data_IF_124898497814
#
_entry.id   IF_124898497814
#
_cell.length_a   1.000
_cell.length_b   1.000
_cell.length_c   1.000
_cell.angle_alpha   90.00
_cell.angle_beta   90.00
_cell.angle_gamma   90.00
#
_symmetry.space_group_name_H-M   'P 1'
#
loop_
_entity.id
_entity.type
_entity.pdbx_description
1 polymer ?
#
# COMPACT_ATOMS: atom_id res chain seq x y z
N UNK A 1 21.27 43.70 -38.50
CA UNK A 1 21.83 42.83 -37.68
C UNK A 1 21.03 41.58 -37.45
N UNK A 2 21.53 39.91 -38.57
CA UNK A 2 20.49 39.57 -38.37
C UNK A 2 20.86 38.63 -37.13
N UNK A 3 19.91 38.16 -35.92
CA UNK A 3 20.06 37.36 -34.97
C UNK A 3 18.88 36.05 -35.02
N UNK A 4 20.15 34.90 -35.63
CA UNK A 4 19.09 33.20 -35.61
C UNK A 4 19.39 32.99 -34.56
N UNK A 5 18.33 32.66 -34.10
CA UNK A 5 18.41 32.00 -32.76
C UNK A 5 17.53 30.68 -33.41
N UNK A 6 18.74 29.70 -32.85
CA UNK A 6 18.28 28.06 -32.86
C UNK A 6 17.60 27.58 -32.18
N UNK A 7 16.20 27.09 -33.14
CA UNK A 7 15.30 25.99 -32.77
C UNK A 7 16.03 24.87 -33.16
N UNK A 8 16.43 24.08 -32.45
CA UNK A 8 16.81 22.34 -32.11
C UNK A 8 15.16 22.08 -31.40
N UNK A 9 14.62 21.86 -32.76
CA UNK A 9 13.17 20.60 -32.44
C UNK A 9 13.92 19.19 -32.67
N UNK A 10 14.33 18.31 -31.30
CA UNK A 10 15.15 17.01 -31.03
C UNK A 10 13.63 16.53 -30.99
N UNK A 11 12.85 16.17 -32.19
CA UNK A 11 11.51 15.22 -32.03
C UNK A 11 11.77 13.49 -31.84
N UNK A 12 12.61 13.50 -30.59
CA UNK A 12 12.52 12.45 -30.02
C UNK A 12 11.14 11.33 -29.89
N UNK A 13 11.34 10.27 -31.49
CA UNK A 13 10.05 9.80 -31.53
C UNK A 13 10.27 8.20 -30.44
N UNK A 14 9.84 8.17 -29.24
CA UNK A 14 9.65 7.31 -28.58
C UNK A 14 8.76 6.54 -28.99
N UNK A 15 8.77 5.15 -29.19
CA UNK A 15 7.70 4.43 -29.69
C UNK A 15 6.99 4.41 -28.40
N UNK A 16 6.13 4.63 -27.86
CA UNK A 16 5.21 3.94 -26.74
C UNK A 16 4.59 2.68 -27.38
N UNK A 17 5.00 1.50 -26.69
CA UNK A 17 4.89 0.31 -26.75
C UNK A 17 3.51 0.38 -25.52
N UNK A 18 2.01 0.74 -25.62
CA UNK A 18 1.22 0.70 -24.39
C UNK A 18 1.17 -0.74 -24.01
N UNK A 19 1.41 -1.34 -22.85
CA UNK A 19 1.43 -2.71 -22.33
C UNK A 19 -0.09 -2.49 -21.33
N UNK A 20 -1.25 -3.02 -21.85
CA UNK A 20 -2.52 -2.84 -21.51
C UNK A 20 -2.12 -3.97 -20.80
N UNK A 21 -2.35 -3.90 -18.82
CA UNK A 21 -2.36 -4.73 -18.09
C UNK A 21 -3.76 -5.32 -17.98
N UNK A 22 -4.26 -6.02 -18.60
CA UNK A 22 -5.39 -6.73 -18.77
C UNK A 22 -5.81 -7.69 -17.59
N UNK A 23 -5.71 -7.02 -16.36
CA UNK A 23 -5.51 -7.38 -14.58
C UNK A 23 -7.29 -7.63 -14.96
N UNK A 24 -8.00 -8.50 -14.21
CA UNK A 24 -9.68 -8.29 -13.86
C UNK A 24 -9.54 -9.02 -12.46
N UNK A 25 -9.82 -8.60 -11.51
CA UNK A 25 -9.60 -9.05 -10.21
C UNK A 25 -11.35 -9.28 -10.23
N UNK A 26 -11.57 -10.84 -9.28
CA UNK A 26 -12.77 -11.40 -9.03
C UNK A 26 -13.13 -12.14 -7.54
N UNK A 27 -14.19 -11.83 -6.79
CA UNK A 27 -14.29 -12.51 -5.83
C UNK A 27 -15.32 -13.49 -5.94
N UNK A 28 -14.92 -14.93 -5.60
CA UNK A 28 -16.10 -15.85 -5.67
C UNK A 28 -16.52 -16.85 -4.29
N UNK A 29 -17.64 -17.52 -4.50
CA UNK A 29 -17.03 -18.32 -3.04
C UNK A 29 -16.76 -19.55 -3.90
N UNK A 30 -15.96 -20.20 -2.52
CA UNK A 30 -15.29 -21.69 -2.12
C UNK A 30 -15.53 -22.26 -1.32
N UNK A 31 -15.95 -23.50 -1.45
CA UNK A 31 -16.49 -24.01 0.18
C UNK A 31 -15.14 -24.86 0.35
N UNK A 32 -14.80 -24.64 1.36
CA UNK A 32 -13.73 -25.36 2.28
C UNK A 32 -13.66 -24.91 3.90
N UNK A 33 -12.95 -25.72 4.40
CA UNK A 33 -13.32 -25.88 6.26
C UNK A 33 -11.92 -25.67 7.38
N UNK A 34 -10.96 -25.96 6.14
CA UNK A 34 -9.90 -25.95 7.33
C UNK A 34 -8.40 -25.14 6.48
N UNK A 35 -7.43 -24.96 6.94
CA UNK A 35 -6.08 -24.39 6.46
C UNK A 35 -5.55 -25.36 5.27
N UNK A 36 -5.83 -26.71 5.28
CA UNK A 36 -5.15 -26.90 3.75
C UNK A 36 -6.37 -27.14 2.94
N UNK A 37 -7.24 -26.55 3.01
CA UNK A 37 -8.69 -26.67 1.91
C UNK A 37 -7.97 -25.18 1.62
N UNK A 38 -7.38 -24.44 2.05
CA UNK A 38 -6.68 -22.67 1.56
C UNK A 38 -5.54 -22.96 0.66
N UNK A 39 -4.56 -23.87 1.18
CA UNK A 39 -3.33 -24.29 0.15
C UNK A 39 -3.78 -24.50 -1.12
N UNK A 40 -4.79 -25.47 -0.62
CA UNK A 40 -5.08 -26.23 -1.78
C UNK A 40 -5.89 -25.36 -2.63
N UNK A 41 -6.81 -24.68 -2.66
CA UNK A 41 -7.67 -24.01 -3.17
C UNK A 41 -6.89 -22.64 -3.97
N UNK A 42 -5.95 -21.82 -3.43
CA UNK A 42 -4.79 -20.67 -3.60
C UNK A 42 -3.80 -21.49 -4.34
N UNK A 43 -3.08 -22.88 -4.38
CA UNK A 43 -2.23 -23.71 -5.19
C UNK A 43 -2.67 -23.65 -6.09
N UNK A 44 -4.23 -24.32 -6.64
CA UNK A 44 -4.50 -24.92 -7.89
C UNK A 44 -4.77 -23.08 -8.30
N UNK A 45 -5.11 -22.40 -8.10
CA UNK A 45 -5.16 -20.84 -8.51
C UNK A 45 -3.98 -20.18 -9.42
N UNK A 46 -2.85 -20.90 -8.29
CA UNK A 46 -1.91 -20.28 -8.67
C UNK A 46 -1.44 -21.00 -9.76
N UNK A 47 -1.18 -22.68 -9.56
CA UNK A 47 -1.19 -22.67 -10.82
C UNK A 47 -1.56 -22.74 -12.31
N UNK A 48 -2.60 -22.11 -12.10
CA UNK A 48 -3.25 -21.24 -13.91
C UNK A 48 -2.44 -20.01 -14.06
N UNK A 49 -1.43 -19.82 -13.41
CA UNK A 49 -0.74 -18.34 -13.37
C UNK A 49 -1.65 -16.84 -13.27
N UNK A 50 -2.67 -17.09 -12.58
CA UNK A 50 -2.91 -15.95 -11.96
C UNK A 50 -2.09 -14.94 -11.03
N UNK A 51 -2.04 -13.86 -11.11
CA UNK A 51 -1.61 -12.87 -10.58
C UNK A 51 -1.46 -12.74 -9.02
N UNK A 52 -2.76 -13.15 -8.55
CA UNK A 52 -2.97 -13.11 -7.23
C UNK A 52 -4.05 -14.40 -6.77
N UNK A 53 -3.68 -14.47 -5.71
CA UNK A 53 -5.24 -15.45 -5.21
C UNK A 53 -5.04 -15.62 -3.87
N UNK A 54 -6.00 -15.52 -3.03
CA UNK A 54 -6.06 -15.20 -1.47
C UNK A 54 -7.72 -15.89 -1.01
N UNK A 55 -7.56 -16.93 -0.65
CA UNK A 55 -8.95 -17.78 -0.06
C UNK A 55 -9.01 -17.82 1.50
N UNK A 56 -10.48 -17.55 2.04
CA UNK A 56 -10.06 -17.22 3.57
C UNK A 56 -11.53 -17.87 4.18
N UNK A 57 -11.21 -18.40 5.18
CA UNK A 57 -11.49 -19.55 6.12
C UNK A 57 -13.01 -18.83 6.42
N UNK A 58 -13.05 -17.99 7.16
CA UNK A 58 -14.24 -17.70 7.72
C UNK A 58 -15.55 -17.02 6.94
N UNK A 59 -15.08 -16.61 5.65
CA UNK A 59 -16.78 -16.60 4.51
C UNK A 59 -16.30 -17.55 3.07
N UNK A 60 -15.72 -18.16 3.10
CA UNK A 60 -15.79 -19.29 2.03
C UNK A 60 -15.43 -18.33 1.03
N UNK A 61 -14.39 -17.41 0.49
CA UNK A 61 -14.57 -16.45 -0.44
C UNK A 61 -12.52 -16.52 -0.89
N UNK A 62 -13.06 -17.00 -2.44
CA UNK A 62 -11.70 -16.69 -2.78
C UNK A 62 -11.74 -15.28 -3.99
N UNK A 63 -10.71 -14.87 -3.61
CA UNK A 63 -9.98 -13.61 -4.27
C UNK A 63 -9.04 -13.42 -5.19
N UNK A 64 -8.89 -13.87 -6.78
CA UNK A 64 -8.58 -13.82 -7.40
C UNK A 64 -8.12 -12.60 -8.33
N UNK A 65 -6.81 -12.64 -9.25
CA UNK A 65 -6.47 -11.20 -10.12
C UNK A 65 -6.07 -11.83 -11.04
N UNK A 66 -6.30 -12.12 -12.31
CA UNK A 66 -5.79 -12.76 -13.77
C UNK A 66 -5.95 -12.13 -14.56
N UNK A 67 -5.17 -12.37 -15.87
CA UNK A 67 -5.14 -11.89 -17.04
C UNK A 67 -6.35 -12.12 -17.70
N UNK A 68 -7.72 -11.35 -18.18
CA UNK A 68 -8.54 -11.53 -19.06
C UNK A 68 -8.08 -12.15 -20.19
N UNK A 69 -7.46 -11.98 -20.62
CA UNK A 69 -6.99 -12.30 -21.63
C UNK A 69 -6.64 -13.82 -22.19
N UNK A 70 -6.38 -14.57 -21.12
CA UNK A 70 -5.68 -15.69 -21.37
C UNK A 70 -6.33 -16.55 -20.04
N UNK A 71 -7.13 -16.30 -19.09
CA UNK A 71 -8.21 -16.70 -18.07
C UNK A 71 -9.28 -16.49 -18.28
N UNK A 72 -10.62 -16.61 -17.54
CA UNK A 72 -11.66 -16.10 -17.11
C UNK A 72 -12.33 -17.10 -15.79
N UNK A 73 -13.20 -16.46 -15.15
CA UNK A 73 -13.43 -16.94 -14.04
C UNK A 73 -13.93 -18.44 -14.17
N UNK A 74 -14.55 -18.56 -15.29
CA UNK A 74 -15.35 -20.19 -14.99
C UNK A 74 -14.41 -21.13 -15.26
N UNK A 75 -13.15 -20.90 -15.75
CA UNK A 75 -12.03 -21.77 -16.26
C UNK A 75 -11.03 -22.24 -14.71
N UNK A 76 -10.94 -21.34 -13.83
CA UNK A 76 -10.29 -20.98 -12.77
C UNK A 76 -11.76 -21.90 -11.29
N UNK A 77 -12.99 -21.73 -11.85
CA UNK A 77 -14.17 -22.47 -10.64
C UNK A 77 -13.79 -23.93 -11.36
N UNK A 78 -13.78 -24.37 -12.76
CA UNK A 78 -13.30 -25.68 -12.99
C UNK A 78 -12.35 -26.31 -12.55
N UNK A 79 -11.39 -26.14 -12.40
CA UNK A 79 -9.92 -26.39 -12.05
C UNK A 79 -9.87 -26.29 -10.79
N UNK A 80 -10.49 -25.09 -9.97
CA UNK A 80 -10.62 -25.83 -8.22
C UNK A 80 -11.38 -26.79 -8.14
N UNK A 81 -12.47 -27.03 -8.87
CA UNK A 81 -13.73 -27.93 -8.83
C UNK A 81 -13.13 -29.27 -8.83
N UNK A 82 -12.54 -29.57 -10.29
CA UNK A 82 -11.51 -30.62 -10.36
C UNK A 82 -10.75 -31.20 -9.46
N UNK A 83 -10.29 -30.37 -7.85
CA UNK A 83 -9.69 -30.84 -6.33
C UNK A 83 -10.05 -30.69 -5.60
N UNK A 84 -11.48 -31.21 -5.89
CA UNK A 84 -12.74 -31.53 -4.90
C UNK A 84 -13.40 -30.28 -4.37
N UNK A 85 -13.04 -28.89 -4.60
CA UNK A 85 -14.18 -27.99 -3.95
C UNK A 85 -14.94 -26.63 -4.64
N UNK A 86 -16.34 -27.31 -4.17
CA UNK A 86 -17.12 -26.74 -4.76
C UNK A 86 -17.37 -25.38 -5.27
N UNK A 87 -17.37 -24.49 -5.96
CA UNK A 87 -17.38 -23.05 -6.38
C UNK A 87 -18.81 -22.49 -6.78
N UNK A 88 -19.46 -21.36 -6.70
CA UNK A 88 -19.86 -20.16 -7.22
C UNK A 88 -21.21 -21.51 -8.22
N UNK A 89 -19.86 -21.46 -9.44
CA UNK A 89 -20.81 -21.90 -10.57
C UNK A 89 -20.90 -23.39 -11.22
N UNK A 90 -19.63 -23.74 -10.23
CA UNK A 90 -19.37 -25.12 -10.49
C UNK A 90 -19.24 -26.11 -9.41
N UNK A 91 -19.62 -27.20 -9.18
CA UNK A 91 -19.49 -28.32 -8.25
C UNK A 91 -18.31 -29.71 -8.64
N UNK A 92 -17.80 -29.67 -7.63
CA UNK A 92 -16.55 -30.40 -7.94
C UNK A 92 -17.24 -31.83 -7.76
N UNK A 93 -16.89 -33.17 -8.70
CA UNK A 93 -17.71 -34.38 -9.20
C UNK A 93 -17.56 -35.21 -7.40
N UNK A 94 -18.75 -36.21 -7.44
CA UNK A 94 -18.32 -37.07 -6.10
C UNK A 94 -17.30 -37.49 -5.77
N UNK A 95 -16.34 -38.20 -6.76
CA UNK A 95 -15.28 -38.30 -6.83
C UNK A 95 -13.85 -37.83 -6.71
N UNK A 96 -13.89 -36.45 -7.23
CA UNK A 96 -13.07 -35.80 -6.52
C UNK A 96 -12.91 -35.15 -5.32
N UNK A 97 -14.39 -34.61 -5.11
CA UNK A 97 -14.99 -34.60 -3.27
C UNK A 97 -14.52 -35.29 -2.32
N UNK A 98 -15.09 -36.92 -2.82
CA UNK A 98 -14.51 -38.36 -1.67
C UNK A 98 -13.20 -38.56 -1.66
N UNK A 99 -12.43 -38.00 -2.87
CA UNK A 99 -10.70 -38.04 -2.99
C UNK A 99 -10.22 -36.35 -1.65
N UNK A 100 -10.90 -35.96 -1.67
CA UNK A 100 -10.02 -34.89 -0.43
C UNK A 100 -10.58 -35.73 0.78
N UNK A 101 -9.27 -35.20 1.63
CA UNK A 101 -9.31 -35.52 3.19
C UNK A 101 -10.07 -34.92 3.94
N UNK A 102 -10.05 -36.04 4.94
CA UNK A 102 -11.66 -35.90 5.91
C UNK A 102 -12.18 -34.73 6.37
N UNK A 103 -10.95 -34.03 6.70
CA UNK A 103 -11.08 -32.60 7.61
C UNK A 103 -11.59 -31.60 6.43
N UNK A 104 -11.15 -31.93 5.13
CA UNK A 104 -11.60 -31.02 3.82
C UNK A 104 -13.07 -31.19 3.19
N UNK A 105 -13.75 -32.30 3.82
CA UNK A 105 -15.07 -32.58 3.72
C UNK A 105 -16.22 -31.59 4.33
N UNK A 106 -16.97 -31.10 3.75
CA UNK A 106 -17.65 -30.12 4.22
C UNK A 106 -19.43 -30.62 4.28
N UNK A 107 -20.32 -30.33 4.62
CA UNK A 107 -21.58 -30.83 4.36
C UNK A 107 -22.18 -30.04 3.59
N UNK A 108 -22.47 -30.49 1.95
CA UNK A 108 -22.61 -30.18 1.20
C UNK A 108 -24.16 -30.65 0.75
N UNK A 109 -24.79 -29.16 0.89
CA UNK A 109 -26.53 -29.37 0.75
C UNK A 109 -27.15 -29.33 -0.64
N UNK A 110 -27.47 -30.66 -0.94
CA UNK A 110 -27.45 -31.04 -2.08
C UNK A 110 -29.03 -31.03 -1.71
N UNK A 111 -29.69 -30.14 -3.02
CA UNK A 111 -31.63 -30.18 -2.99
C UNK A 111 -31.20 -31.92 -4.18
N UNK A 112 -32.64 -32.61 -3.74
CA UNK A 112 -32.29 -34.30 -3.96
C UNK A 112 -32.02 -34.89 -4.97
N UNK A 113 -31.41 -36.10 -5.41
CA UNK A 113 -31.78 -37.24 -6.31
C UNK A 113 -31.04 -38.28 -6.17
N UNK A 114 -31.18 -39.41 -7.42
CA UNK A 114 -31.15 -40.85 -6.34
C UNK A 114 -29.97 -41.59 -6.38
N UNK A 115 -29.81 -41.87 -5.16
CA UNK A 115 -29.14 -43.70 -4.97
C UNK A 115 -28.40 -44.42 -6.58
N UNK A 116 -27.47 -44.64 -6.11
CA UNK A 116 -26.23 -45.60 -7.39
C UNK A 116 -25.55 -46.21 -5.83
N UNK A 117 -26.29 -47.96 -5.58
CA UNK A 117 -25.27 -48.37 -4.81
C UNK A 117 -24.03 -49.08 -5.95
N UNK A 118 -22.99 -49.25 -5.05
CA UNK A 118 -21.90 -50.04 -5.74
C UNK A 118 -21.25 -50.57 -4.54
N UNK A 119 -21.25 -51.73 -3.98
CA UNK A 119 -20.08 -52.65 -3.19
C UNK A 119 -19.14 -52.89 -3.21
N UNK A 120 -17.93 -52.65 -2.69
CA UNK A 120 -17.00 -53.32 -2.67
C UNK A 120 -16.19 -53.43 -0.99
N UNK A 121 -16.82 -54.17 -0.42
CA UNK A 121 -15.98 -54.10 0.88
C UNK A 121 -14.76 -54.95 0.96
N UNK A 122 -13.39 -54.03 1.19
CA UNK A 122 -12.25 -55.10 0.60
C UNK A 122 -12.23 -55.43 2.34
N UNK A 123 -11.80 -56.70 2.45
CA UNK A 123 -11.45 -57.53 3.88
C UNK A 123 -10.10 -56.29 4.45
N UNK A 124 -10.44 -56.12 5.84
CA UNK A 124 -9.76 -55.53 6.54
C UNK A 124 -8.30 -56.78 6.82
N UNK A 125 -7.56 -57.13 6.49
CA UNK A 125 -6.20 -57.96 7.12
C UNK A 125 -5.90 -57.35 8.45
N UNK A 126 -5.85 -57.99 9.25
CA UNK A 126 -5.25 -57.69 10.60
C UNK A 126 -4.14 -58.48 10.82
N UNK A 127 -2.81 -57.66 10.93
CA UNK A 127 -1.13 -58.09 11.38
C UNK A 127 -0.33 -57.72 11.70
N UNK A 128 0.18 -57.73 12.31
CA UNK A 128 1.87 -57.40 12.75
C UNK A 128 2.57 -57.08 11.52
N UNK A 129 2.67 -55.54 11.94
CA UNK A 129 3.30 -54.47 10.72
C UNK A 129 4.90 -54.63 12.10
N UNK A 130 6.14 -54.65 10.93
CA UNK A 130 7.13 -54.73 11.05
C UNK A 130 8.03 -53.53 10.25
N UNK A 131 8.92 -52.52 10.77
CA UNK A 131 9.62 -51.69 10.28
C UNK A 131 10.80 -50.68 11.40
N UNK A 132 11.38 -50.02 10.42
CA UNK A 132 12.66 -49.07 11.52
C UNK A 132 12.47 -48.11 11.31
N UNK A 133 12.72 -47.22 12.01
CA UNK A 133 13.10 -45.59 11.84
C UNK A 133 14.27 -45.67 11.88
N UNK A 134 14.60 -44.15 10.90
CA UNK A 134 16.30 -44.15 10.50
C UNK A 134 16.04 -42.61 10.33
N UNK A 135 17.11 -41.86 10.80
CA UNK A 135 17.90 -40.66 10.22
C UNK A 135 18.35 -40.60 9.11
N UNK A 136 18.34 -40.22 8.44
CA UNK A 136 20.06 -39.88 7.02
C UNK A 136 20.79 -38.80 7.67
N UNK A 137 21.74 -38.87 7.85
CA UNK A 137 23.15 -37.90 8.35
C UNK A 137 22.97 -37.53 7.16
N UNK A 138 24.28 -35.62 7.15
CA UNK A 138 24.39 -35.22 6.13
C UNK A 138 25.56 -35.93 5.29
N UNK A 139 26.12 -37.15 5.48
CA UNK A 139 26.97 -38.07 4.63
C UNK A 139 26.18 -38.94 3.78
N UNK A 140 24.87 -39.15 3.76
CA UNK A 140 23.73 -39.85 3.51
C UNK A 140 23.83 -41.42 4.33
N UNK A 141 24.71 -41.67 5.28
CA UNK A 141 24.30 -42.61 5.94
C UNK A 141 23.48 -42.57 7.03
N UNK A 142 22.55 -43.86 7.32
CA UNK A 142 21.42 -44.15 8.25
C UNK A 142 21.65 -44.54 9.48
N UNK A 143 21.02 -43.89 10.49
CA UNK A 143 21.30 -44.10 11.96
C UNK A 143 20.06 -44.54 12.20
N UNK A 144 19.65 -45.61 12.96
CA UNK A 144 18.35 -46.09 13.99
C UNK A 144 17.84 -45.10 15.00
N UNK A 145 16.32 -44.56 15.33
CA UNK A 145 16.19 -43.43 15.74
C UNK A 145 15.43 -44.69 16.55
N UNK A 146 16.23 -44.63 18.17
CA UNK A 146 14.78 -45.16 19.07
C UNK A 146 14.08 -44.65 19.87
N UNK A 147 13.33 -45.02 20.53
CA UNK A 147 11.98 -44.19 21.12
C UNK A 147 11.36 -42.97 20.63
N UNK A 148 11.18 -43.57 18.89
CA UNK A 148 10.61 -42.92 18.13
C UNK A 148 8.51 -43.07 18.36
N UNK A 149 8.07 -42.07 18.06
CA UNK A 149 6.33 -42.36 18.84
C UNK A 149 5.76 -42.54 17.38
N UNK A 150 5.15 -44.08 17.14
CA UNK A 150 3.93 -44.12 16.57
C UNK A 150 2.69 -44.81 16.12
N UNK A 151 2.20 -43.60 16.27
CA UNK A 151 0.44 -43.48 16.38
C UNK A 151 -0.03 -43.77 14.76
N UNK A 152 -1.34 -44.58 14.84
CA UNK A 152 -2.60 -44.48 14.17
C UNK A 152 -2.98 -43.71 13.60
N UNK A 153 -3.68 -42.98 12.93
CA UNK A 153 -4.69 -42.04 12.75
C UNK A 153 -6.56 -43.08 12.52
N UNK A 154 -6.20 -44.17 12.60
CA UNK A 154 -7.42 -44.65 12.81
C UNK A 154 -8.06 -45.65 13.81
N UNK A 155 -7.18 -46.05 14.67
CA UNK A 155 -6.65 -46.77 16.35
C UNK A 155 -5.88 -45.80 17.04
N UNK A 156 -6.57 -45.25 18.20
CA UNK A 156 -5.48 -44.41 19.02
C UNK A 156 -4.37 -45.52 19.84
N UNK A 157 -3.98 -46.04 18.91
CA UNK A 157 -2.86 -46.96 19.42
C UNK A 157 -1.73 -46.49 19.30
N UNK A 158 -0.70 -45.78 20.36
CA UNK A 158 0.52 -45.59 20.06
C UNK A 158 1.54 -46.62 20.61
N UNK A 159 2.87 -46.54 19.72
CA UNK A 159 3.86 -47.45 20.02
C UNK A 159 5.49 -46.43 20.28
N UNK A 160 6.14 -47.00 20.45
CA UNK A 160 7.55 -47.06 20.54
C UNK A 160 8.55 -47.92 19.63
N UNK A 161 9.88 -46.96 18.76
CA UNK A 161 10.31 -47.59 18.59
C UNK A 161 11.56 -48.09 19.79
N UNK A 162 11.80 -49.86 19.75
CA UNK A 162 13.04 -50.44 20.17
C UNK A 162 14.38 -48.99 20.59
N UNK A 163 15.39 -49.36 21.02
CA UNK A 163 16.65 -48.74 20.64
C UNK A 163 17.57 -49.02 19.89
N UNK A 164 17.20 -50.06 18.98
CA UNK A 164 17.47 -50.17 17.74
C UNK A 164 16.55 -49.44 16.17
N UNK A 165 15.71 -48.92 16.56
CA UNK A 165 15.04 -48.47 15.90
C UNK A 165 13.64 -49.13 14.70
N UNK A 166 13.27 -50.45 15.73
CA UNK A 166 12.77 -51.54 15.00
C UNK A 166 11.31 -51.03 15.77
N UNK A 167 10.08 -51.08 15.52
CA UNK A 167 8.97 -51.25 15.72
C UNK A 167 8.13 -52.84 15.30
N UNK A 168 7.27 -53.06 16.20
CA UNK A 168 6.34 -53.77 15.84
C UNK A 168 4.74 -53.40 16.32
N UNK A 169 3.92 -53.24 15.33
CA UNK A 169 3.13 -52.60 15.55
C UNK A 169 1.78 -53.68 14.80
N UNK A 170 0.33 -53.88 15.85
CA UNK A 170 -0.32 -54.74 15.14
C UNK A 170 -1.03 -53.36 14.86
N UNK A 171 -1.76 -53.74 13.22
CA UNK A 171 -2.83 -53.08 12.71
C UNK A 171 -3.71 -53.69 11.71
N UNK A 172 -4.85 -53.15 11.70
CA UNK A 172 -5.79 -53.02 10.23
C UNK A 172 -5.82 -52.19 9.40
N UNK A 173 -5.51 -53.25 8.07
CA UNK A 173 -4.78 -52.54 6.73
C UNK A 173 -5.80 -52.17 6.17
N UNK A 174 -6.49 -50.82 5.06
CA UNK A 174 -5.44 -50.03 5.17
C UNK A 174 -4.92 -49.12 6.42
N UNK A 175 -4.19 -48.36 6.74
CA UNK A 175 -3.96 -47.42 7.83
C UNK A 175 -2.84 -46.60 7.66
N UNK A 176 -3.39 -45.50 8.37
CA UNK A 176 -2.27 -44.19 8.01
C UNK A 176 -1.50 -43.90 9.57
N UNK A 177 -0.28 -44.15 9.43
CA UNK A 177 0.74 -44.16 10.73
C UNK A 177 1.53 -42.82 10.34
N UNK A 178 1.60 -42.38 11.92
CA UNK A 178 2.25 -40.72 12.01
C UNK A 178 3.10 -41.08 12.53
N UNK A 179 4.42 -41.15 12.23
CA UNK A 179 5.95 -40.82 12.74
C UNK A 179 6.18 -39.99 13.79
N UNK A 180 6.80 -39.41 14.85
CA UNK A 180 7.28 -38.43 15.32
C UNK A 180 8.31 -38.21 16.53
N UNK A 181 9.19 -37.89 16.26
CA UNK A 181 10.27 -37.61 17.43
C UNK A 181 10.83 -36.35 17.67
N UNK A 182 11.19 -36.06 18.77
CA UNK A 182 11.37 -34.71 19.20
C UNK A 182 13.00 -34.31 18.39
N UNK A 183 12.54 -32.81 17.95
CA UNK A 183 13.97 -32.52 16.74
C UNK A 183 13.63 -32.81 14.93
N UNK A 184 12.55 -33.39 15.41
CA UNK A 184 12.87 -33.90 13.83
C UNK A 184 10.94 -33.74 13.04
N UNK A 185 10.70 -33.84 12.04
CA UNK A 185 9.63 -33.58 10.73
C UNK A 185 8.79 -34.98 10.93
N UNK A 186 7.61 -34.51 11.57
CA UNK A 186 6.64 -35.78 11.27
C UNK A 186 6.11 -36.02 10.33
N UNK A 187 6.21 -37.33 9.94
CA UNK A 187 5.72 -37.91 8.81
C UNK A 187 4.50 -38.92 8.89
N UNK A 188 4.04 -38.99 7.77
CA UNK A 188 2.70 -39.55 7.86
C UNK A 188 2.64 -40.94 6.34
N UNK A 189 2.42 -41.71 6.91
CA UNK A 189 3.19 -43.20 6.17
C UNK A 189 1.52 -43.55 5.44
N UNK A 190 1.54 -44.37 4.74
CA UNK A 190 -0.18 -44.76 4.41
C UNK A 190 0.47 -46.48 4.15
N UNK A 191 0.07 -47.45 5.17
CA UNK A 191 -0.06 -48.70 5.06
C UNK A 191 -0.88 -49.61 4.13
N UNK A 192 -0.87 -50.04 3.38
CA UNK A 192 -1.90 -50.59 2.58
C UNK A 192 -1.30 -52.53 1.95
N UNK A 193 -0.42 -52.60 2.54
CA UNK A 193 0.48 -54.18 3.10
C UNK A 193 1.46 -54.26 4.29
N UNK A 194 1.27 -55.75 4.46
CA UNK A 194 1.72 -55.95 5.88
C UNK A 194 3.53 -56.40 5.74
N UNK A 195 3.69 -55.55 4.60
CA UNK A 195 5.52 -55.46 4.33
C UNK A 195 6.79 -54.69 5.48
N UNK A 196 7.87 -55.72 5.49
CA UNK A 196 8.12 -54.57 6.39
C UNK A 196 8.54 -52.87 5.61
N UNK A 197 8.33 -52.00 6.45
CA UNK A 197 8.72 -50.63 6.07
C UNK A 197 10.00 -50.45 6.93
N UNK A 198 10.69 -49.14 5.63
CA UNK A 198 11.89 -48.15 6.32
C UNK A 198 11.30 -46.28 6.34
N UNK A 199 11.21 -45.89 7.07
CA UNK A 199 10.95 -44.80 7.56
C UNK A 199 11.98 -43.73 7.75
N UNK A 200 12.19 -42.63 6.73
CA UNK A 200 13.62 -42.24 6.85
C UNK A 200 12.92 -40.51 7.80
N UNK A 201 13.50 -40.08 9.29
CA UNK A 201 12.98 -38.94 9.24
C UNK A 201 13.76 -37.58 8.73
N UNK A 202 13.54 -36.58 8.62
CA UNK A 202 13.96 -35.48 8.48
C UNK A 202 14.38 -34.85 9.59
N UNK A 203 15.40 -34.08 9.82
CA UNK A 203 15.77 -33.31 10.80
C UNK A 203 15.06 -31.71 10.92
N UNK A 204 14.38 -31.39 12.06
CA UNK A 204 13.87 -30.04 11.67
C UNK A 204 14.66 -29.01 12.14
N UNK A 205 15.99 -29.07 11.96
CA UNK A 205 17.23 -28.50 12.45
C UNK A 205 17.59 -27.55 11.16
N UNK A 206 17.06 -28.22 9.81
CA UNK A 206 16.99 -27.22 8.40
C UNK A 206 15.92 -26.45 7.72
N UNK A 207 15.12 -26.39 8.96
CA UNK A 207 14.10 -25.67 8.83
C UNK A 207 14.04 -24.27 9.05
N UNK A 208 14.39 -22.95 8.33
CA UNK A 208 14.22 -21.86 8.84
C UNK A 208 12.44 -21.71 9.21
N UNK A 209 12.59 -20.67 10.02
CA UNK A 209 11.22 -20.69 10.73
C UNK A 209 10.69 -19.34 9.73
N UNK A 210 9.49 -19.59 9.77
CA UNK A 210 8.66 -18.63 8.51
C UNK A 210 8.70 -17.31 9.33
N UNK A 211 9.04 -16.25 8.58
CA UNK A 211 9.18 -14.75 8.85
C UNK A 211 7.54 -14.80 9.53
N UNK A 212 7.28 -14.24 10.69
CA UNK A 212 6.28 -13.31 11.19
C UNK A 212 6.10 -12.42 11.03
N UNK A 213 5.13 -11.25 9.84
CA UNK A 213 5.17 -9.96 9.61
C UNK A 213 4.14 -9.27 10.52
N UNK A 214 4.78 -8.83 11.49
CA UNK A 214 4.38 -7.74 12.65
C UNK A 214 3.78 -6.75 12.08
N UNK A 215 2.77 -6.58 11.69
CA UNK A 215 1.80 -4.96 10.69
C UNK A 215 1.09 -4.50 11.68
N UNK A 216 1.25 -2.89 12.14
CA UNK A 216 0.61 -2.44 13.44
C UNK A 216 -0.07 -1.36 12.08
N UNK A 217 -1.38 -0.59 12.31
CA UNK A 217 -2.02 0.38 11.94
C UNK A 217 -1.86 1.60 12.87
N UNK A 218 -1.57 2.58 12.15
CA UNK A 218 -2.11 4.11 12.50
C UNK A 218 -3.07 4.41 12.22
N UNK A 219 -3.87 5.55 12.97
CA UNK A 219 -5.12 6.60 12.23
C UNK A 219 -4.47 7.01 11.50
N UNK A 220 -5.18 7.50 10.60
CA UNK A 220 -4.89 8.72 9.52
C UNK A 220 -4.60 10.24 10.26
N UNK A 221 -5.30 10.41 11.51
CA UNK A 221 -4.83 11.54 12.48
C UNK A 221 -4.88 11.14 13.45
N UNK A 222 -3.57 11.77 14.75
CA UNK A 222 -3.21 11.29 15.44
C UNK A 222 -2.34 12.22 16.20
N UNK A 223 -2.24 12.37 18.13
CA UNK A 223 -1.69 13.32 18.50
C UNK A 223 -0.50 12.38 19.11
N UNK A 224 0.75 13.09 18.80
CA UNK A 224 2.22 12.35 19.68
C UNK A 224 1.73 12.45 21.07
N UNK A 225 1.55 10.99 21.71
CA UNK A 225 1.80 11.00 23.41
C UNK A 225 3.47 11.15 23.75
N UNK A 226 4.15 11.01 23.15
CA UNK A 226 5.76 11.04 22.86
C UNK A 226 6.04 12.42 22.74
N UNK A 227 5.28 13.56 22.40
CA UNK A 227 5.82 15.14 22.56
C UNK A 227 5.32 15.68 23.79
N UNK A 228 5.92 16.49 24.43
CA UNK A 228 5.03 17.71 25.33
C UNK A 228 4.34 18.82 24.60
N UNK A 229 4.58 19.17 23.63
CA UNK A 229 3.94 20.02 22.72
C UNK A 229 2.39 19.14 21.58
N UNK A 230 1.04 19.80 22.28
CA UNK A 230 0.52 19.33 21.66
C UNK A 230 -0.06 19.47 20.45
N UNK A 231 0.82 18.54 19.56
CA UNK A 231 0.98 18.31 18.00
C UNK A 231 0.31 17.56 17.63
N UNK A 232 -0.86 18.00 16.78
CA UNK A 232 -1.92 16.68 15.77
C UNK A 232 -1.01 16.37 14.56
N UNK A 233 -0.78 15.09 14.21
CA UNK A 233 -0.49 14.82 12.69
C UNK A 233 -1.78 14.47 11.80
N UNK A 234 -1.81 15.14 11.12
CA UNK A 234 -2.50 14.86 9.81
C UNK A 234 -2.25 13.97 8.66
N UNK A 235 -2.67 12.59 8.77
CA UNK A 235 -1.31 11.87 7.46
C UNK A 235 -2.04 12.05 6.08
N UNK A 236 -1.07 11.63 4.94
CA UNK A 236 -1.89 12.00 3.38
C UNK A 236 -3.10 11.37 3.33
N UNK A 237 -3.68 10.34 4.37
CA UNK A 237 -4.74 8.83 4.27
C UNK A 237 -5.89 10.11 4.76
N UNK A 238 -5.67 11.23 5.93
CA UNK A 238 -6.82 12.61 5.93
C UNK A 238 -6.99 13.18 4.90
N UNK A 239 -5.85 13.56 4.14
CA UNK A 239 -5.70 14.53 3.46
C UNK A 239 -6.60 13.96 2.16
N UNK A 240 -6.91 13.09 1.85
CA UNK A 240 -7.22 12.25 0.36
C UNK A 240 -8.59 11.80 0.57
N UNK A 241 -9.49 12.08 1.87
CA UNK A 241 -10.37 12.07 2.27
C UNK A 241 -11.09 13.00 1.44
N UNK A 242 -10.71 14.61 1.51
CA UNK A 242 -11.27 15.12 1.49
C UNK A 242 -10.59 15.27 0.09
N UNK A 243 -11.44 15.68 -1.57
CA UNK A 243 -10.65 15.66 -2.94
C UNK A 243 -10.34 17.28 -3.07
N UNK A 244 -9.40 17.50 -2.12
CA UNK A 244 -8.83 18.56 -2.24
C UNK A 244 -7.27 18.87 -3.05
N UNK A 245 -7.18 19.99 -3.66
CA UNK A 245 -6.38 19.98 -4.68
C UNK A 245 -5.12 20.80 -4.37
N UNK A 246 -5.00 21.58 -3.03
CA UNK A 246 -4.16 22.56 -2.86
C UNK A 246 -4.13 21.98 -0.78
N UNK A 247 -3.51 22.72 -0.48
CA UNK A 247 -3.35 22.60 1.24
C UNK A 247 -3.66 23.61 1.88
N UNK A 248 -4.26 24.92 1.40
CA UNK A 248 -5.68 25.92 1.96
C UNK A 248 -6.97 25.07 2.20
N UNK A 249 -7.20 24.17 0.71
CA UNK A 249 -8.49 23.00 1.16
C UNK A 249 -8.22 21.94 1.88
N UNK A 250 -7.33 21.60 1.76
CA UNK A 250 -6.69 20.42 2.77
C UNK A 250 -7.17 20.41 4.02
N UNK A 251 -7.57 21.64 4.88
CA UNK A 251 -7.49 22.02 6.46
C UNK A 251 -9.11 21.93 6.36
N UNK A 252 -10.13 22.09 5.40
CA UNK A 252 -11.74 22.19 5.64
C UNK A 252 -12.28 21.35 6.06
N UNK A 253 -11.62 19.95 6.19
CA UNK A 253 -11.96 18.63 7.19
C UNK A 253 -11.27 18.44 8.36
N UNK A 254 -10.46 19.82 8.66
CA UNK A 254 -9.98 19.53 9.98
C UNK A 254 -10.82 20.16 11.03
N UNK A 255 -11.22 20.06 12.38
CA UNK A 255 -11.56 20.64 13.30
C UNK A 255 -10.60 21.55 13.90
N UNK A 256 -9.38 21.12 13.73
CA UNK A 256 -8.31 22.28 14.16
C UNK A 256 -7.75 23.53 14.05
N UNK A 257 -8.53 23.83 12.56
CA UNK A 257 -8.10 24.71 11.83
C UNK A 257 -9.17 25.59 10.97
N UNK A 258 -9.94 26.59 11.07
CA UNK A 258 -10.42 27.35 10.46
C UNK A 258 -10.09 27.69 8.99
N UNK A 259 -10.53 27.13 7.60
CA UNK A 259 -10.46 28.21 6.76
C UNK A 259 -11.50 29.17 5.92
N UNK A 260 -10.83 30.38 6.21
CA UNK A 260 -11.84 31.11 5.85
C UNK A 260 -11.39 32.21 4.65
N UNK A 261 -12.11 32.54 3.50
CA UNK A 261 -11.42 33.55 2.30
C UNK A 261 -11.80 34.60 3.11
N UNK A 262 -10.17 34.89 2.83
CA UNK A 262 -9.98 36.27 3.14
C UNK A 262 -9.83 37.47 2.05
N UNK A 263 -10.15 37.38 0.64
CA UNK A 263 -10.72 37.91 -0.31
C UNK A 263 -11.35 36.83 -1.52
N UNK A 264 -12.81 37.33 -1.49
CA UNK A 264 -13.78 36.64 -2.85
C UNK A 264 -13.20 36.95 -4.07
N UNK A 265 -12.91 37.83 -4.22
CA UNK A 265 -12.21 38.25 -5.80
C UNK A 265 -11.18 37.68 -6.48
N UNK A 266 -10.40 37.83 -5.42
CA UNK A 266 -8.84 37.08 -5.55
C UNK A 266 -8.61 35.35 -5.50
N UNK A 267 -10.01 35.13 -4.79
CA UNK A 267 -10.19 33.26 -3.97
C UNK A 267 -9.26 33.13 -3.18
N UNK A 268 -8.59 33.99 -2.53
CA UNK A 268 -7.06 34.10 -1.43
C UNK A 268 -8.06 33.45 -0.22
N UNK A 269 -7.80 32.44 0.33
CA UNK A 269 -7.83 31.38 1.52
C UNK A 269 -7.02 31.81 1.99
N UNK A 270 -7.53 32.55 3.93
CA UNK A 270 -6.64 32.38 5.18
C UNK A 270 -6.88 31.27 5.69
N UNK A 271 -6.01 30.78 6.72
CA UNK A 271 -6.43 29.52 7.73
C UNK A 271 -5.95 30.51 9.43
N UNK A 272 -7.31 29.96 10.04
CA UNK A 272 -7.39 30.34 11.12
C UNK A 272 -6.86 29.31 12.02
N UNK A 273 -5.97 29.76 13.22
CA UNK A 273 -5.75 29.06 14.42
C UNK A 273 -6.42 29.42 16.03
N UNK A 274 -7.40 28.42 16.33
CA UNK A 274 -8.19 29.27 17.43
C UNK A 274 -8.49 30.94 17.33
N UNK A 275 -8.87 30.76 16.28
CA UNK A 275 -9.85 32.08 16.05
C UNK A 275 -8.86 33.24 15.41
N UNK A 276 -7.42 33.29 15.66
CA UNK A 276 -6.67 34.10 15.11
C UNK A 276 -6.26 33.96 13.92
N UNK A 277 -5.84 35.23 13.17
CA UNK A 277 -5.60 35.19 11.75
C UNK A 277 -4.06 34.17 11.52
N UNK A 278 -4.23 34.24 10.05
CA UNK A 278 -2.55 33.58 9.76
C UNK A 278 -0.95 34.08 10.42
N UNK A 279 -1.32 35.52 10.73
CA UNK A 279 -0.25 36.24 11.11
C UNK A 279 0.28 36.08 12.47
N UNK A 280 -0.55 35.33 13.59
CA UNK A 280 -0.14 35.02 14.44
C UNK A 280 -0.05 33.52 14.47
N UNK A 281 -0.34 32.53 13.42
CA UNK A 281 0.46 31.44 13.09
C UNK A 281 1.43 31.37 12.56
N UNK A 282 2.27 30.57 13.01
CA UNK A 282 3.87 30.50 12.05
C UNK A 282 3.48 29.05 11.24
N UNK A 283 3.65 29.66 9.70
CA UNK A 283 3.95 28.31 8.43
C UNK A 283 5.46 27.76 8.47
N UNK A 284 5.52 26.73 8.17
CA UNK A 284 6.81 25.92 8.18
C UNK A 284 6.83 25.23 7.57
N UNK A 285 7.36 24.96 6.51
CA UNK A 285 7.74 23.40 5.47
C UNK A 285 8.81 23.19 5.54
N UNK A 286 8.52 21.70 6.66
CA UNK A 286 9.54 20.96 7.00
C UNK A 286 10.84 21.46 8.15
N UNK A 287 10.17 22.81 9.26
CA UNK A 287 10.66 23.17 10.02
C UNK A 287 11.53 24.07 9.51
N UNK A 288 11.64 24.83 7.96
CA UNK A 288 11.96 26.03 7.82
C UNK A 288 10.89 26.72 6.98
N UNK A 289 10.89 28.31 7.51
CA UNK A 289 9.72 29.01 6.88
C UNK A 289 10.24 29.66 6.17
N UNK A 290 9.36 29.03 5.07
CA UNK A 290 9.55 29.22 3.95
C UNK A 290 8.21 30.13 3.16
N UNK A 291 6.72 30.46 4.47
CA UNK A 291 5.64 31.24 3.54
C UNK A 291 5.69 32.16 4.74
N UNK A 292 6.24 33.36 4.57
CA UNK A 292 6.61 34.60 5.34
C UNK A 292 6.43 36.02 4.05
N UNK A 293 6.11 37.03 4.34
CA UNK A 293 6.36 38.40 3.84
C UNK A 293 5.21 38.26 2.76
N UNK A 294 6.03 38.80 1.33
CA UNK A 294 5.03 38.66 0.25
C UNK A 294 4.54 37.49 0.27
N UNK A 295 5.01 35.96 0.69
CA UNK A 295 4.33 34.47 0.13
C UNK A 295 3.43 34.23 1.43
N UNK A 296 3.34 35.40 2.56
CA UNK A 296 2.02 34.79 3.74
C UNK A 296 1.15 34.76 2.77
N UNK A 297 0.19 35.66 1.91
CA UNK A 297 -0.89 35.84 1.53
C UNK A 297 -1.00 34.52 0.51
N UNK A 298 -0.11 34.16 -0.36
CA UNK A 298 -0.22 33.46 -1.54
C UNK A 298 -0.07 31.86 -1.62
N UNK A 299 1.18 31.67 -0.46
CA UNK A 299 1.52 30.48 -0.25
C UNK A 299 1.48 29.10 0.01
N UNK A 300 0.08 29.40 0.97
CA UNK A 300 -0.45 28.27 1.16
C UNK A 300 -1.51 27.55 0.13
N UNK A 301 -1.53 28.04 -1.20
CA UNK A 301 -1.95 27.83 -2.48
C UNK A 301 -1.02 27.07 -3.38
N UNK A 302 0.14 27.76 -2.75
CA UNK A 302 1.59 27.09 -3.82
C UNK A 302 1.84 25.33 -3.53
N UNK A 303 1.15 24.94 -2.43
CA UNK A 303 1.73 23.45 -1.79
C UNK A 303 0.43 22.53 -2.48
N UNK A 304 0.70 21.61 -3.64
CA UNK A 304 -0.24 20.91 -4.34
C UNK A 304 -0.18 20.14 -3.14
N UNK A 305 -1.87 19.45 -2.57
CA UNK A 305 -2.03 18.39 -1.93
C UNK A 305 -1.30 16.96 -2.36
N UNK A 306 -1.18 16.81 -3.61
CA UNK A 306 -0.68 15.54 -3.90
C UNK A 306 1.27 15.42 -3.62
N UNK A 307 1.74 16.35 -2.89
CA UNK A 307 2.99 16.59 -2.28
C UNK A 307 3.09 16.19 -1.25
N UNK A 308 1.72 16.47 0.06
CA UNK A 308 1.71 16.47 1.13
C UNK A 308 2.06 14.95 1.55
N UNK A 309 3.12 14.72 2.14
CA UNK A 309 2.84 13.14 3.29
C UNK A 309 2.00 13.57 4.35
N UNK A 310 2.23 14.68 5.48
CA UNK A 310 1.68 15.25 6.57
C UNK A 310 1.40 16.67 6.79
N UNK A 311 0.85 16.88 7.37
CA UNK A 311 0.60 17.71 8.27
C UNK A 311 0.96 18.08 9.63
N UNK A 312 1.36 18.75 10.36
CA UNK A 312 1.47 19.09 11.93
C UNK A 312 0.76 20.04 12.21
N UNK A 313 -0.12 20.29 13.16
CA UNK A 313 -0.42 21.57 13.61
C UNK A 313 -0.35 21.12 15.11
N UNK A 314 0.54 22.45 15.73
CA UNK A 314 0.92 22.55 17.04
C UNK A 314 0.32 23.35 17.79
N UNK A 315 -1.00 23.06 18.31
CA UNK A 315 -1.85 24.23 18.99
C UNK A 315 -1.25 25.17 20.04
N UNK A 316 -1.45 26.40 20.21
CA UNK A 316 -0.70 27.61 21.55
C UNK A 316 0.74 27.69 20.81
N UNK A 317 1.13 27.96 21.78
CA UNK A 317 2.35 28.79 21.25
C UNK A 317 3.74 27.09 21.11
N UNK A 318 4.12 27.46 19.69
CA UNK A 318 4.87 26.38 19.14
C UNK A 318 6.78 26.38 19.87
N UNK A 319 7.46 25.74 19.32
CA UNK A 319 8.40 25.46 19.52
C UNK A 319 9.68 27.02 19.20
N UNK A 320 10.34 27.73 20.20
CA UNK A 320 10.93 29.06 20.01
C UNK A 320 11.96 28.90 19.03
N UNK A 321 12.21 27.16 18.95
CA UNK A 321 14.04 27.25 18.20
C UNK A 321 13.21 27.28 16.63
N UNK A 322 11.73 27.29 16.32
CA UNK A 322 11.41 27.18 14.78
C UNK A 322 11.45 28.92 14.85
N UNK A 323 10.93 29.45 15.69
CA UNK A 323 10.19 31.05 15.37
C UNK A 323 9.32 31.73 16.44
N UNK A 324 9.54 32.93 16.59
CA UNK A 324 8.76 33.76 17.71
C UNK A 324 7.82 34.11 17.07
N UNK A 325 7.08 33.60 15.96
CA UNK A 325 6.03 34.16 15.44
C UNK A 325 4.46 33.10 15.80
N UNK A 326 4.72 32.35 16.60
CA UNK A 326 3.48 31.20 17.16
C UNK A 326 2.57 31.68 17.93
N UNK A 327 2.15 32.68 17.86
CA UNK A 327 1.35 33.14 19.19
C UNK A 327 -0.04 32.02 19.34
N UNK A 328 -0.58 31.79 18.04
CA UNK A 328 -2.16 31.14 17.94
C UNK A 328 -1.39 29.41 17.75
N UNK A 329 -0.43 29.07 17.29
CA UNK A 329 0.77 28.12 17.01
C UNK A 329 1.54 27.99 15.85
N UNK A 330 1.98 27.02 15.68
CA UNK A 330 2.80 26.50 14.68
C UNK A 330 2.15 25.55 13.47
N UNK A 331 2.32 25.13 11.81
CA UNK A 331 1.72 24.50 11.07
C UNK A 331 2.93 23.85 10.49
N UNK A 332 3.53 22.82 10.65
CA UNK A 332 4.48 22.06 9.71
C UNK A 332 4.10 21.24 8.74
N UNK A 333 4.89 21.84 7.35
CA UNK A 333 3.71 21.16 6.27
C UNK A 333 5.30 20.16 5.89
N UNK A 334 4.91 18.72 5.84
CA UNK A 334 5.81 17.34 5.17
C UNK A 334 5.05 17.04 4.30
N UNK A 335 6.41 17.48 2.82
CA UNK A 335 6.85 17.01 1.77
C UNK A 335 6.46 15.48 1.51
N UNK A 336 6.33 15.07 0.17
CA UNK A 336 7.02 13.57 0.15
C UNK A 336 8.10 13.30 -0.27
N UNK A 337 9.06 12.58 0.87
CA UNK A 337 10.30 12.30 1.07
C UNK A 337 11.14 11.60 -0.04
N UNK A 338 11.84 11.48 -1.03
CA UNK A 338 12.87 11.02 -1.77
C UNK A 338 13.40 9.78 -1.16
N UNK A 339 13.07 9.10 -0.22
CA UNK A 339 13.32 7.55 -0.31
C UNK A 339 12.09 7.07 0.45
N UNK A 340 10.65 7.51 0.44
CA UNK A 340 9.54 6.57 1.28
C UNK A 340 8.82 6.66 0.05
N UNK A 341 8.66 7.80 -1.14
CA UNK A 341 7.28 7.80 -1.77
C UNK A 341 7.12 6.80 -2.71
N UNK A 342 6.06 6.85 -3.64
CA UNK A 342 5.94 5.96 -4.74
C UNK A 342 7.06 6.43 -5.94
N UNK A 343 7.85 5.54 -6.38
CA UNK A 343 8.40 5.65 -7.79
C UNK A 343 8.10 6.74 -8.80
N UNK A 344 6.65 6.56 -8.82
CA UNK A 344 6.00 7.53 -9.77
C UNK A 344 4.42 7.86 -9.84
N UNK A 345 3.99 9.00 -9.55
CA UNK A 345 2.42 9.22 -9.24
C UNK A 345 2.23 10.20 -10.46
N UNK A 346 1.11 9.45 -11.35
CA UNK A 346 0.40 10.77 -12.13
C UNK A 346 -0.70 10.62 -11.95
N UNK A 347 -1.48 12.10 -11.13
CA UNK A 347 -2.65 12.11 -11.06
C UNK A 347 -3.50 13.55 -12.10
N UNK A 348 -4.54 12.87 -12.05
CA UNK A 348 -5.28 14.31 -13.17
C UNK A 348 -6.50 14.41 -12.69
N UNK A 349 -6.66 16.13 -12.83
CA UNK A 349 -8.22 16.32 -11.71
C UNK A 349 -9.22 17.06 -12.97
N UNK A 350 -10.67 16.89 -13.08
CA UNK A 350 -10.96 18.14 -13.63
C UNK A 350 -12.50 17.85 -12.91
N UNK A 351 -13.40 19.49 -12.81
CA UNK A 351 -14.57 19.30 -12.24
C UNK A 351 -15.72 20.37 -13.64
N UNK A 352 -16.54 20.27 -12.78
CA UNK A 352 -17.55 21.12 -14.13
C UNK A 352 -17.64 22.53 -14.01
N UNK A 353 -16.72 23.40 -12.80
CA UNK A 353 -16.29 24.52 -13.29
C UNK A 353 -15.02 24.90 -13.55
N UNK A 354 -15.01 23.87 -14.63
CA UNK A 354 -13.82 24.42 -15.68
C UNK A 354 -12.39 24.50 -15.36
N UNK A 355 -12.03 24.03 -13.81
CA UNK A 355 -10.66 23.58 -13.16
C UNK A 355 -10.13 22.19 -13.63
N UNK A 356 -8.84 22.48 -14.07
CA UNK A 356 -8.33 21.55 -14.23
C UNK A 356 -6.88 21.02 -14.02
N UNK A 357 -6.40 19.98 -13.73
CA UNK A 357 -5.06 20.22 -12.65
C UNK A 357 -4.46 18.64 -13.26
N UNK A 358 -3.46 18.90 -13.47
CA UNK A 358 -2.14 17.42 -13.43
C UNK A 358 -1.00 17.73 -12.52
N UNK A 359 -0.72 16.74 -12.08
CA UNK A 359 0.83 16.29 -11.10
C UNK A 359 1.45 15.10 -11.28
N UNK A 360 2.19 15.35 -11.72
CA UNK A 360 3.43 14.32 -11.43
C UNK A 360 4.63 14.14 -10.63
N UNK A 361 4.27 13.10 -9.74
CA UNK A 361 5.99 12.89 -9.05
C UNK A 361 6.63 11.85 -9.37
N UNK A 362 7.92 11.74 -9.98
CA UNK A 362 8.93 11.28 -9.96
C UNK A 362 10.10 10.94 -8.66
N UNK A 363 10.15 9.76 -8.43
CA UNK A 363 11.03 9.51 -7.11
C UNK A 363 12.35 8.49 -7.70
N UNK A 364 13.31 8.84 -7.58
CA UNK A 364 14.16 8.04 -7.99
C UNK A 364 15.66 7.89 -7.22
N UNK A 365 16.07 6.48 -6.49
CA UNK A 365 16.92 6.37 -5.96
C UNK A 365 18.20 6.36 -6.49
N UNK A 366 19.06 6.63 -6.19
CA UNK A 366 20.51 6.94 -7.56
C UNK A 366 20.80 6.04 -6.98
N UNK A 367 21.09 5.97 -5.66
CA UNK A 367 22.50 5.16 -4.87
C UNK A 367 21.97 4.60 -3.77
N UNK A 368 22.55 4.16 -2.70
CA UNK A 368 22.51 3.87 -1.43
C UNK A 368 22.44 4.99 -0.07
N UNK A 369 23.10 6.16 -0.41
CA UNK A 369 22.77 7.37 -0.27
C UNK A 369 22.40 8.50 -0.76
N UNK A 370 21.98 8.26 -2.45
CA UNK A 370 21.26 9.82 -2.87
C UNK A 370 19.96 9.56 -3.27
N UNK A 371 18.88 10.17 -2.83
CA UNK A 371 17.81 9.93 -3.50
C UNK A 371 17.07 11.65 -3.68
N UNK A 372 16.44 11.05 -5.17
CA UNK A 372 15.85 12.54 -5.79
C UNK A 372 14.84 12.86 -6.40
N UNK A 373 13.76 13.36 -5.80
CA UNK A 373 12.54 13.59 -6.17
C UNK A 373 11.99 14.49 -6.86
N UNK A 374 11.52 14.63 -8.57
CA UNK A 374 11.06 15.61 -8.95
C UNK A 374 9.52 15.58 -8.83
N UNK A 375 8.41 16.37 -8.06
CA UNK A 375 7.56 16.84 -8.08
C UNK A 375 6.98 18.17 -8.87
N UNK A 376 5.89 17.71 -9.60
CA UNK A 376 5.20 19.04 -10.67
C UNK A 376 3.88 19.10 -10.73
N UNK A 377 3.37 20.37 -10.34
CA UNK A 377 1.95 20.42 -10.81
C UNK A 377 1.28 21.79 -11.31
N UNK A 378 0.54 21.31 -11.76
CA UNK A 378 -0.25 22.38 -12.82
C UNK A 378 -2.10 22.43 -12.78
N UNK A 379 -2.11 23.05 -12.82
CA UNK A 379 -3.63 23.91 -12.52
C UNK A 379 -3.88 25.17 -13.25
N UNK A 380 -5.20 25.05 -14.34
CA UNK A 380 -5.31 26.01 -14.91
C UNK A 380 -7.25 26.10 -14.12
N UNK A 381 -7.55 27.42 -14.36
CA UNK A 381 -9.42 27.63 -14.56
C UNK A 381 -9.55 28.23 -15.63
N UNK A 382 -9.65 27.38 -17.06
CA UNK A 382 -10.20 27.95 -18.05
C UNK A 382 -11.82 28.60 -18.05
N UNK A 383 -12.68 28.31 -17.46
CA UNK A 383 -14.48 28.71 -17.71
C UNK A 383 -14.41 29.50 -16.94
N UNK A 384 -15.08 30.55 -17.43
CA UNK A 384 -15.61 31.99 -16.76
C UNK A 384 -16.68 31.26 -16.15
N UNK A 385 -17.25 31.36 -15.00
CA UNK A 385 -18.74 30.77 -13.98
C UNK A 385 -19.15 32.43 -13.29
N UNK A 386 -20.33 32.55 -13.84
CA UNK A 386 -21.02 33.09 -12.98
C UNK A 386 -22.41 32.58 -13.08
N UNK A 387 -22.70 31.53 -11.91
CA UNK A 387 -23.48 31.17 -11.34
C UNK A 387 -25.20 32.04 -11.04
N UNK A 388 -24.53 33.72 -9.96
CA UNK A 388 -25.52 34.03 -9.41
C UNK A 388 -25.94 35.37 -11.07
N UNK A 389 -25.55 35.26 -11.72
CA UNK A 389 -25.90 36.12 -12.84
C UNK A 389 -25.66 37.84 -12.47
N UNK A 390 -24.26 37.93 -11.43
CA UNK A 390 -24.28 39.43 -11.33
C UNK A 390 -22.95 39.72 -12.16
N UNK A 391 -22.12 39.52 -12.72
CA UNK A 391 -21.26 39.75 -13.80
C UNK A 391 -19.72 39.38 -13.44
N UNK A 392 -19.84 39.39 -12.09
CA UNK A 392 -18.50 38.83 -11.96
C UNK A 392 -18.28 37.23 -11.81
N UNK A 393 -16.90 37.17 -11.75
CA UNK A 393 -16.25 36.05 -12.08
C UNK A 393 -16.48 35.36 -10.62
N UNK A 394 -17.52 34.07 -10.14
CA UNK A 394 -17.29 33.31 -8.84
C UNK A 394 -16.04 33.08 -8.78
N UNK A 395 -15.18 32.50 -9.67
CA UNK A 395 -13.59 32.23 -9.01
C UNK A 395 -12.70 32.53 -10.29
N UNK A 396 -11.50 32.74 -9.94
CA UNK A 396 -10.40 33.40 -10.47
C UNK A 396 -9.95 32.49 -11.76
N UNK A 397 -9.76 33.10 -12.91
CA UNK A 397 -9.31 32.28 -14.15
C UNK A 397 -8.02 32.31 -13.78
N UNK A 398 -7.29 31.43 -14.48
CA UNK A 398 -5.91 31.75 -14.35
C UNK A 398 -5.17 30.02 -14.89
N UNK A 399 -3.73 30.14 -14.64
CA UNK A 399 -3.05 29.17 -14.53
C UNK A 399 -1.72 29.01 -13.43
N UNK A 400 -1.52 28.06 -12.91
CA UNK A 400 -0.49 28.25 -11.87
C UNK A 400 0.32 26.68 -11.93
N UNK A 401 1.66 26.76 -12.24
CA UNK A 401 3.22 25.96 -12.43
C UNK A 401 3.98 25.92 -11.51
N UNK A 402 4.07 24.81 -10.34
CA UNK A 402 4.99 24.02 -9.33
C UNK A 402 5.85 23.54 -9.82
N UNK A 403 7.21 23.77 -9.70
CA UNK A 403 7.56 22.75 -10.02
C UNK A 403 9.04 23.12 -8.43
N UNK A 404 9.26 21.15 -8.01
CA UNK A 404 10.19 21.03 -7.25
C UNK A 404 11.14 20.27 -6.95
N UNK A 405 12.38 20.58 -7.08
CA UNK A 405 13.64 18.94 -7.48
C UNK A 405 13.95 18.98 -6.07
N UNK A 406 13.87 17.69 -5.31
CA UNK A 406 14.09 17.65 -4.11
C UNK A 406 15.50 16.71 -4.23
N UNK A 407 16.43 16.88 -3.28
CA UNK A 407 17.77 15.77 -3.19
C UNK A 407 18.08 15.47 -1.59
N UNK A 408 18.33 14.50 -1.41
CA UNK A 408 18.26 13.76 -0.06
C UNK A 408 19.51 12.54 0.08
N UNK A 409 20.59 13.30 0.83
CA UNK A 409 21.74 12.27 0.56
C UNK A 409 21.64 12.03 2.17
N UNK A 410 22.09 10.58 2.48
CA UNK A 410 22.17 9.64 3.66
C UNK A 410 23.33 9.19 4.08
N UNK A 411 23.95 9.04 4.75
CA UNK A 411 25.32 8.23 4.65
C UNK A 411 25.18 7.33 6.30
N UNK A 412 25.74 6.02 6.06
CA UNK A 412 25.84 5.25 7.78
C UNK A 412 26.62 5.67 8.42
N UNK A 413 27.37 7.08 8.63
CA UNK A 413 27.94 7.65 9.34
C UNK A 413 27.55 8.65 9.75
N UNK A 414 26.23 9.04 9.66
CA UNK A 414 25.05 9.95 10.36
C UNK A 414 25.03 11.25 9.69
N UNK A 415 25.74 11.43 8.54
CA UNK A 415 25.25 12.92 7.27
C UNK A 415 24.12 12.44 7.26
N UNK A 416 23.58 13.57 6.96
CA UNK A 416 22.13 13.64 6.59
C UNK A 416 21.97 15.14 5.98
N UNK A 417 22.05 15.10 4.46
CA UNK A 417 22.02 16.03 4.05
C UNK A 417 20.90 16.46 3.40
N UNK A 418 20.08 17.61 2.88
CA UNK A 418 18.85 17.86 2.29
C UNK A 418 18.72 18.88 1.47
N UNK A 419 18.68 18.70 0.32
CA UNK A 419 18.45 19.83 -0.96
C UNK A 419 16.93 20.08 -1.69
N UNK A 420 16.77 21.25 -2.16
CA UNK A 420 15.45 21.66 -2.76
C UNK A 420 15.38 22.95 -3.31
N UNK A 421 14.84 22.56 -4.79
CA UNK A 421 14.76 23.88 -6.09
C UNK A 421 13.26 23.98 -6.15
N UNK A 422 12.45 24.75 -5.59
CA UNK A 422 11.33 25.33 -6.24
C UNK A 422 11.06 26.55 -6.93
N UNK A 423 10.84 26.28 -7.84
CA UNK A 423 9.92 27.04 -8.88
C UNK A 423 8.14 27.28 -8.87
N UNK A 424 7.73 28.65 -8.98
CA UNK A 424 6.54 28.68 -8.81
C UNK A 424 5.90 29.70 -9.99
N UNK A 425 5.28 29.49 -10.69
CA UNK A 425 4.81 30.55 -11.68
C UNK A 425 3.18 30.77 -11.53
N UNK A 426 2.54 32.03 -10.83
CA UNK A 426 0.98 31.29 -10.56
C UNK A 426 0.54 32.91 -11.20
N UNK A 427 -0.36 32.74 -12.75
CA UNK A 427 -0.80 33.95 -13.06
C UNK A 427 -2.16 34.05 -13.25
N UNK A 428 -3.10 34.70 -12.13
CA UNK A 428 -5.03 34.84 -12.10
C UNK A 428 -5.19 36.05 -12.82
N UNK A 429 -6.28 36.12 -13.33
CA UNK A 429 -7.48 37.21 -13.80
C UNK A 429 -8.62 36.80 -12.91
N UNK A 430 -9.38 37.70 -12.12
CA UNK A 430 -10.61 37.91 -11.48
C UNK A 430 -10.89 39.55 -11.90
N UNK A 431 -12.42 39.37 -10.98
CA UNK A 431 -13.18 40.56 -11.86
C UNK A 431 -14.49 40.43 -12.67
N UNK A 432 -14.94 41.32 -13.22
CA UNK A 432 -15.84 40.94 -13.93
C UNK A 432 -15.95 39.75 -15.32
N UNK A 433 -16.97 39.87 -15.68
CA UNK A 433 -16.60 38.38 -16.85
C UNK A 433 -16.67 38.66 -18.16
N UNK A 434 -16.67 39.69 -18.88
CA UNK A 434 -16.17 40.45 -19.94
C UNK A 434 -14.83 41.21 -20.22
N UNK A 435 -13.86 40.95 -18.72
CA UNK A 435 -12.84 42.23 -18.31
C UNK A 435 -12.06 41.39 -19.18
N UNK A 436 -11.12 42.20 -20.31
CA UNK A 436 -10.08 41.61 -20.56
C UNK A 436 -8.78 42.36 -20.67
N UNK A 437 -7.55 41.81 -20.10
CA UNK A 437 -6.35 42.44 -19.66
C UNK A 437 -5.63 43.02 -20.76
N UNK A 438 -5.47 43.16 -21.67
CA UNK A 438 -5.25 43.58 -23.11
C UNK A 438 -5.89 44.47 -23.54
N UNK A 439 -7.01 45.14 -23.37
CA UNK A 439 -8.24 46.22 -23.55
C UNK A 439 -8.35 46.89 -22.71
N UNK A 440 -8.82 46.72 -21.45
CA UNK A 440 -9.30 47.01 -20.30
C UNK A 440 -8.35 47.77 -19.19
N UNK A 441 -7.10 47.03 -19.25
CA UNK A 441 -5.97 47.22 -18.09
C UNK A 441 -5.93 48.99 -18.39
N UNK A 442 -5.77 49.60 -16.78
CA UNK A 442 -5.86 50.62 -17.03
C UNK A 442 -6.81 52.21 -17.62
N UNK A 443 -8.23 51.30 -18.34
CA UNK A 443 -9.23 52.08 -18.11
C UNK A 443 -9.91 51.57 -17.40
N UNK A 444 -11.76 52.46 -17.73
CA UNK A 444 -12.60 52.34 -16.81
C UNK A 444 -13.53 51.24 -17.40
N UNK A 445 -13.43 50.95 -18.81
CA UNK A 445 -14.30 49.95 -18.66
C UNK A 445 -15.27 49.14 -18.41
N UNK A 446 -14.21 47.93 -17.79
CA UNK A 446 -14.44 46.40 -16.83
C UNK A 446 -13.08 46.47 -16.09
N UNK A 447 -14.30 46.32 -14.70
CA UNK A 447 -13.35 46.01 -13.53
C UNK A 447 -12.46 44.45 -13.58
N UNK A 448 -11.23 44.77 -13.44
CA UNK A 448 -10.61 43.67 -13.09
C UNK A 448 -9.26 43.02 -12.75
N UNK A 449 -8.78 42.36 -11.71
CA UNK A 449 -7.73 42.12 -11.58
C UNK A 449 -7.18 41.07 -12.03
N UNK A 450 -5.86 41.15 -11.81
CA UNK A 450 -4.58 40.39 -12.20
C UNK A 450 -3.44 40.05 -11.73
N UNK A 451 -3.04 39.51 -11.45
CA UNK A 451 -1.55 39.14 -10.62
C UNK A 451 -0.71 37.81 -11.08
N UNK A 452 0.92 38.13 -11.38
CA UNK A 452 1.75 37.53 -11.88
C UNK A 452 2.83 37.46 -10.94
N UNK A 453 3.00 36.50 -10.21
CA UNK A 453 3.33 35.86 -9.20
C UNK A 453 4.56 34.84 -9.91
N UNK A 454 6.14 35.10 -9.83
CA UNK A 454 7.36 34.57 -10.36
C UNK A 454 8.09 34.16 -8.51
N UNK A 455 8.43 33.32 -8.39
CA UNK A 455 8.71 32.98 -6.77
C UNK A 455 9.76 31.54 -7.54
N UNK A 456 10.86 31.37 -6.61
CA UNK A 456 11.92 30.80 -6.71
C UNK A 456 12.91 30.46 -5.70
N UNK A 457 12.41 29.39 -4.94
CA UNK A 457 13.20 29.06 -3.28
C UNK A 457 14.47 27.82 -3.84
N UNK A 458 15.27 28.29 -3.41
CA UNK A 458 16.49 26.75 -2.64
C UNK A 458 16.45 27.06 -1.28
N UNK A 459 16.39 25.68 -0.66
CA UNK A 459 16.49 24.97 0.49
C UNK A 459 17.56 24.11 0.55
N UNK A 460 18.45 24.39 2.06
CA UNK A 460 19.81 23.38 2.45
C UNK A 460 19.24 22.95 3.61
N UNK A 461 18.93 21.89 3.94
CA UNK A 461 19.26 21.37 5.65
C UNK A 461 20.38 20.30 5.39
N UNK A 462 21.00 20.99 6.53
CA UNK A 462 22.43 20.00 6.90
C UNK A 462 22.92 19.58 8.32
N UNK A 463 22.42 18.26 8.47
CA UNK A 463 22.38 16.81 9.96
C UNK A 463 23.39 16.47 9.99
N UNK A 464 23.81 16.62 11.14
CA UNK A 464 24.74 15.15 11.30
C UNK A 464 24.38 14.68 12.85
N UNK A 465 23.56 13.31 12.47
CA UNK A 465 23.16 12.49 13.74
C UNK A 465 24.69 11.50 13.86
N UNK A 466 24.95 12.05 15.36
CA UNK A 466 25.89 11.27 16.07
C UNK A 466 25.81 9.86 15.95
N UNK A 467 26.13 8.47 15.67
CA UNK A 467 25.89 7.18 15.95
C UNK A 467 25.84 6.47 17.19
N UNK A 468 26.57 6.80 18.10
CA UNK A 468 26.88 6.46 18.91
C UNK A 468 25.96 7.47 20.12
N UNK A 469 25.46 8.36 20.11
CA UNK A 469 24.57 8.79 21.12
C UNK A 469 23.39 9.24 20.50
N UNK A 470 22.44 8.28 20.90
CA UNK A 470 21.07 8.53 20.86
C UNK A 470 20.47 9.44 21.41
N UNK A 471 19.69 10.13 20.02
CA UNK A 471 19.47 11.90 20.36
C UNK A 471 20.07 12.98 20.53
N UNK A 472 21.11 12.83 19.93
CA UNK A 472 22.17 13.41 19.84
C UNK A 472 22.25 13.88 18.24
N UNK A 473 21.86 14.91 17.69
CA UNK A 473 22.15 15.62 16.23
C UNK A 473 22.58 17.12 16.58
N UNK A 474 23.34 17.46 15.32
CA UNK A 474 23.75 19.06 14.89
C UNK A 474 23.06 19.22 13.58
N UNK A 475 22.47 20.37 13.66
CA UNK A 475 21.97 20.84 12.30
C UNK A 475 20.88 21.98 12.10
#
# INVERSE_FOLDING_TARGET
>A
MKTISLSIVFLLFTQFTYSQINLKTESFRVLGSCEMCKERIEGVAHKLKVNFAEWVIETNMLTVTYDSTKLNRLKIEKKIAASGHDTHDVKASAYDYNNLPDCCKYNRKSPSGPAGINDEAGFAASGILTGVVMEENKKGSFTPIGNASIHSLHNNNMIMTDSNGVFRFNTQIPTQLVISYVGFKSDTVSITSLSEIKVILKNSSTTNLGAVIVKSKRPSTYISNLSTLNTLTITSKELTKAACCNLSESFETSPSVDVNYSDGVTGLKQIQLLGLSGSYSQLITENVPEIRGLTGTFGLNFVPGTWLESIEVTKGIGSVVNGYESISGQINIEEKKPDKAEKLLLNGYANNMGRLESNLNLIHKLNDKWSTALLSHYSTAIAKNDNNKDGFLDMPMGRQINLINRWKYMDNKGWIVQLAIKAVNDKKQAGEVDFNPNKDKFTSNHYGLGYNIEQYTATAKIGFSFPQKKFKSLG
#
